data_IF_567854427263
#
_entry.id   IF_567854427263
#
_cell.length_a   1.000
_cell.length_b   1.000
_cell.length_c   1.000
_cell.angle_alpha   90.00
_cell.angle_beta   90.00
_cell.angle_gamma   90.00
#
_symmetry.space_group_name_H-M   'P 1'
#
loop_
_entity.id
_entity.type
_entity.pdbx_description
1 polymer ?
#
# COMPACT_ATOMS: atom_id res chain seq x y z
N UNK A 1 -19.76 -10.14 -12.17
CA UNK A 1 -18.52 -8.74 -11.67
C UNK A 1 -17.64 -9.08 -13.15
N UNK A 2 -17.45 -8.38 -14.08
CA UNK A 2 -16.03 -8.61 -15.28
C UNK A 2 -14.56 -8.68 -14.68
N UNK A 3 -14.01 -9.55 -15.26
CA UNK A 3 -12.63 -9.18 -14.62
C UNK A 3 -12.42 -7.77 -14.49
N UNK A 4 -12.55 -7.17 -15.82
CA UNK A 4 -12.41 -5.33 -15.90
C UNK A 4 -12.76 -4.46 -14.85
N UNK A 5 -14.40 -4.85 -13.90
CA UNK A 5 -14.56 -4.16 -13.17
C UNK A 5 -13.84 -4.14 -12.01
N UNK A 6 -13.55 -5.52 -11.79
CA UNK A 6 -12.23 -6.18 -10.36
C UNK A 6 -11.12 -5.61 -10.58
N UNK A 7 -10.88 -5.47 -11.65
CA UNK A 7 -9.51 -4.36 -11.71
C UNK A 7 -9.24 -2.92 -12.04
N UNK A 8 -10.19 -2.38 -12.37
CA UNK A 8 -11.03 -0.77 -12.05
C UNK A 8 -11.32 -0.60 -10.63
N UNK A 9 -11.76 -1.43 -9.82
CA UNK A 9 -12.00 -1.20 -8.70
C UNK A 9 -10.66 -1.56 -7.73
N UNK A 10 -10.02 -2.52 -8.36
CA UNK A 10 -8.71 -2.45 -7.26
C UNK A 10 -7.21 -0.90 -7.68
N UNK A 11 -7.52 -0.46 -8.83
CA UNK A 11 -6.64 0.55 -9.24
C UNK A 11 -6.76 1.12 -8.48
N UNK A 12 -8.07 1.21 -7.69
CA UNK A 12 -7.66 2.94 -6.99
C UNK A 12 -6.67 2.78 -5.68
N UNK A 13 -6.32 1.36 -5.22
CA UNK A 13 -5.51 1.67 -4.48
C UNK A 13 -4.19 1.38 -5.25
N UNK A 14 -3.66 2.72 -5.77
CA UNK A 14 -2.55 3.09 -6.22
C UNK A 14 -2.25 4.42 -5.64
N UNK A 15 -0.61 4.85 -6.11
CA UNK A 15 -0.03 6.07 -5.24
C UNK A 15 -0.33 7.12 -6.33
N UNK A 16 -0.60 6.63 -7.20
CA UNK A 16 -1.05 7.39 -8.59
C UNK A 16 -2.48 7.77 -8.09
N UNK A 17 -3.52 6.87 -7.79
CA UNK A 17 -5.02 7.58 -8.14
C UNK A 17 -5.22 7.93 -6.36
N UNK A 18 -4.34 8.01 -5.45
CA UNK A 18 -4.81 8.49 -4.18
C UNK A 18 -4.14 9.69 -4.51
N UNK A 19 -2.88 10.59 -5.11
CA UNK A 19 -2.63 11.33 -5.56
C UNK A 19 -3.35 12.06 -6.67
N UNK A 20 -3.94 11.89 -7.81
CA UNK A 20 -4.78 12.42 -8.32
C UNK A 20 -6.22 12.60 -7.68
N UNK A 21 -6.79 11.64 -6.71
CA UNK A 21 -7.86 11.55 -6.00
C UNK A 21 -7.80 13.13 -4.90
N UNK A 22 -6.67 13.55 -4.44
CA UNK A 22 -6.08 14.78 -3.54
C UNK A 22 -6.32 16.05 -4.31
N UNK A 23 -5.41 15.79 -5.40
CA UNK A 23 -5.25 17.13 -6.40
C UNK A 23 -7.07 17.58 -6.87
N UNK A 24 -7.91 16.32 -7.26
CA UNK A 24 -9.18 16.77 -8.27
C UNK A 24 -9.98 16.93 -6.46
N UNK A 25 -10.04 16.53 -5.42
CA UNK A 25 -11.00 16.76 -4.75
C UNK A 25 -10.58 17.38 -3.19
N UNK A 26 -9.33 17.52 -2.94
CA UNK A 26 -8.76 18.34 -1.67
C UNK A 26 -8.51 19.93 -2.17
N UNK A 27 -7.35 19.88 -3.48
CA UNK A 27 -7.47 21.27 -4.08
C UNK A 27 -8.41 22.11 -5.35
N UNK A 28 -9.23 21.31 -5.35
CA UNK A 28 -10.26 21.58 -6.52
C UNK A 28 -10.11 21.54 -7.61
N UNK A 29 -8.66 20.87 -8.26
CA UNK A 29 -8.19 20.87 -9.42
C UNK A 29 -8.98 20.21 -10.44
N UNK A 30 -9.08 20.71 -12.23
CA UNK A 30 -9.52 19.94 -12.98
C UNK A 30 -8.29 18.76 -12.88
N UNK A 31 -9.47 18.03 -13.59
CA UNK A 31 -8.84 16.52 -14.12
C UNK A 31 -7.38 16.48 -14.76
N UNK A 32 -7.41 17.59 -15.65
CA UNK A 32 -6.44 18.11 -17.19
C UNK A 32 -5.15 18.46 -16.39
N UNK A 33 -5.42 18.96 -15.01
CA UNK A 33 -4.09 20.00 -13.87
C UNK A 33 -3.85 18.85 -13.42
N UNK A 34 -4.55 18.34 -12.72
CA UNK A 34 -4.17 16.93 -11.91
C UNK A 34 -2.80 15.99 -12.49
N UNK A 35 -3.61 16.09 -13.68
CA UNK A 35 -2.93 14.86 -14.46
C UNK A 35 -1.54 15.54 -14.73
N UNK A 36 -1.34 16.52 -15.44
CA UNK A 36 -0.15 17.69 -15.82
C UNK A 36 0.64 17.56 -14.75
N UNK A 37 -0.31 17.80 -13.26
CA UNK A 37 0.59 17.90 -12.32
C UNK A 37 1.51 16.77 -12.18
N UNK A 38 1.01 15.43 -11.77
CA UNK A 38 0.84 14.12 -11.95
C UNK A 38 2.27 14.08 -12.59
N UNK A 39 2.36 13.98 -14.16
CA UNK A 39 3.07 13.37 -14.97
C UNK A 39 4.71 14.47 -14.86
N UNK A 40 4.44 16.03 -14.56
CA UNK A 40 5.79 16.95 -13.65
C UNK A 40 6.35 15.91 -12.92
N UNK A 41 5.43 15.34 -11.66
CA UNK A 41 6.04 14.79 -10.70
C UNK A 41 7.19 14.04 -10.68
N UNK A 42 6.47 13.14 -11.96
CA UNK A 42 7.28 11.61 -12.46
C UNK A 42 8.58 11.91 -12.84
N UNK A 43 8.24 13.22 -13.59
CA UNK A 43 9.49 13.57 -14.64
C UNK A 43 10.95 14.22 -13.56
N UNK A 44 9.91 15.04 -12.87
CA UNK A 44 10.73 15.77 -12.16
C UNK A 44 11.65 15.63 -10.92
N UNK A 45 10.81 14.57 -10.35
CA UNK A 45 11.62 13.87 -9.28
C UNK A 45 12.03 12.40 -9.89
N UNK A 46 12.57 12.14 -10.97
CA UNK A 46 12.19 10.71 -11.71
C UNK A 46 11.67 9.58 -11.23
N UNK A 47 10.29 9.76 -10.46
CA UNK A 47 9.46 8.40 -9.97
C UNK A 47 9.43 7.42 -10.84
N UNK A 48 10.18 7.51 -11.89
CA UNK A 48 10.21 6.28 -12.98
C UNK A 48 11.24 5.43 -12.54
N UNK A 49 11.44 4.58 -11.97
CA UNK A 49 12.33 3.97 -11.39
C UNK A 49 12.94 3.98 -10.43
N UNK A 50 12.45 4.59 -9.52
CA UNK A 50 13.30 4.56 -8.46
C UNK A 50 12.25 4.13 -7.36
N UNK A 51 12.53 2.48 -7.02
CA UNK A 51 12.33 2.05 -5.92
C UNK A 51 12.89 2.96 -4.55
N UNK A 52 11.39 3.88 -3.81
CA UNK A 52 11.81 5.08 -2.98
C UNK A 52 12.56 4.31 -1.80
N UNK A 53 13.89 4.55 -1.52
CA UNK A 53 14.37 3.76 -0.54
C UNK A 53 14.00 4.12 0.79
N UNK A 54 12.70 5.06 1.02
CA UNK A 54 12.69 5.19 2.11
C UNK A 54 12.06 4.17 2.69
N UNK A 55 13.22 3.91 3.88
CA UNK A 55 13.09 3.09 5.11
C UNK A 55 12.20 1.68 4.76
N UNK A 56 12.30 0.70 3.66
CA UNK A 56 11.61 -0.69 3.07
C UNK A 56 13.68 -1.22 3.69
N UNK A 57 13.52 -2.10 4.24
CA UNK A 57 14.04 -2.62 4.73
C UNK A 57 13.96 -4.35 3.74
N UNK A 58 15.16 -4.95 3.32
CA UNK A 58 14.85 -6.76 2.35
C UNK A 58 14.04 -7.16 3.78
N UNK A 59 12.90 -8.05 2.67
CA UNK A 59 12.18 -8.50 3.45
C UNK A 59 10.67 -7.69 3.57
N UNK A 60 11.01 -6.48 3.78
CA UNK A 60 9.56 -5.40 3.93
C UNK A 60 8.87 -5.06 2.64
N UNK A 61 7.85 -4.88 2.41
CA UNK A 61 6.59 -4.49 1.16
C UNK A 61 6.19 -3.10 2.14
N UNK A 62 5.59 -2.08 1.00
CA UNK A 62 4.66 -1.18 1.12
C UNK A 62 3.51 -1.45 0.98
N UNK A 63 2.01 -1.35 1.22
CA UNK A 63 1.08 -1.54 0.87
C UNK A 63 0.00 -0.21 0.99
N UNK A 64 -0.96 -0.48 0.48
CA UNK A 64 -1.87 0.67 0.45
C UNK A 64 -2.80 -0.13 0.66
N UNK A 65 -3.56 0.29 2.45
CA UNK A 65 -4.64 -0.43 2.89
C UNK A 65 -5.58 0.48 2.88
N UNK A 66 -6.65 -0.20 3.55
CA UNK A 66 -7.98 0.47 3.74
C UNK A 66 -7.87 1.08 5.01
N UNK A 67 -8.04 2.70 5.96
CA UNK A 67 -8.13 3.11 6.96
C UNK A 67 -8.62 2.25 8.17
N UNK A 68 -7.79 1.93 9.46
CA UNK A 68 -8.83 1.41 10.40
C UNK A 68 -10.28 1.67 10.56
N UNK A 69 -10.66 2.99 10.26
CA UNK A 69 -11.92 3.78 11.02
C UNK A 69 -12.85 4.43 9.45
N UNK A 70 -12.06 3.15 8.14
CA UNK A 70 -13.20 3.27 6.83
C UNK A 70 -14.45 2.15 6.98
N UNK A 71 -15.83 2.92 7.19
CA UNK A 71 -17.03 3.12 7.23
C UNK A 71 -17.46 1.93 6.08
N UNK A 72 -17.86 0.41 6.52
CA UNK A 72 -18.21 -0.30 5.33
C UNK A 72 -19.05 0.19 4.71
N UNK A 73 -19.52 0.04 3.73
CA UNK A 73 -20.70 0.47 2.42
C UNK A 73 -20.63 1.88 1.97
N UNK A 74 -19.09 2.08 1.99
CA UNK A 74 -19.59 3.52 0.71
C UNK A 74 -18.31 2.66 -0.48
N UNK A 75 -18.05 2.87 -1.24
CA UNK A 75 -17.29 2.46 -2.54
C UNK A 75 -15.89 2.46 -2.21
N UNK A 76 -14.70 1.91 -2.68
CA UNK A 76 -13.37 1.53 -1.91
C UNK A 76 -12.66 3.13 -2.44
N UNK A 77 -13.05 3.63 -3.82
CA UNK A 77 -12.77 5.12 -3.97
C UNK A 77 -13.13 6.25 -2.81
N UNK A 78 -13.83 6.19 -2.61
CA UNK A 78 -14.46 7.02 -1.15
C UNK A 78 -13.71 6.34 -0.40
N UNK A 79 -13.32 5.61 0.33
CA UNK A 79 -12.84 5.25 1.35
C UNK A 79 -11.11 5.91 1.95
N UNK A 80 -11.11 6.34 2.78
CA UNK A 80 -10.00 6.56 3.65
C UNK A 80 -8.69 5.29 2.83
N UNK A 81 -7.96 5.35 2.40
CA UNK A 81 -6.61 4.98 2.77
C UNK A 81 -5.04 5.48 2.98
N UNK A 82 -4.67 4.49 3.33
CA UNK A 82 -3.13 4.70 4.53
C UNK A 82 -2.37 3.46 3.74
N UNK A 83 -1.08 3.82 3.81
CA UNK A 83 0.22 3.26 3.19
C UNK A 83 1.12 2.80 4.55
N UNK A 84 0.66 1.14 4.67
CA UNK A 84 1.67 -0.07 5.42
C UNK A 84 2.80 -0.25 5.39
N UNK A 85 3.62 -0.36 5.99
CA UNK A 85 4.73 -0.87 6.24
C UNK A 85 4.35 -2.69 6.53
N UNK A 86 5.11 -3.75 5.66
CA UNK A 86 4.51 -5.35 5.83
C UNK A 86 5.88 -5.74 5.91
N UNK A 87 6.13 -6.74 7.13
CA UNK A 87 7.35 -7.20 7.40
C UNK A 87 7.00 -9.19 6.99
N UNK A 88 7.40 -9.22 5.01
CA UNK A 88 7.32 -10.63 5.26
C UNK A 88 8.66 -11.57 5.73
N UNK A 89 9.34 -11.09 5.77
CA UNK A 89 10.38 -11.83 6.46
C UNK A 89 11.82 -11.11 6.98
N UNK A 90 11.74 -11.69 8.42
CA UNK A 90 12.60 -11.23 9.84
C UNK A 90 13.32 -11.38 9.83
N UNK A 91 14.21 -11.73 8.99
CA UNK A 91 15.80 -12.68 8.84
C UNK A 91 16.15 -13.65 10.16
N UNK A 92 17.44 -13.53 10.47
CA UNK A 92 17.40 -14.25 11.78
C UNK A 92 16.50 -14.31 12.69
N UNK A 93 15.05 -13.75 13.03
CA UNK A 93 14.28 -13.62 13.98
C UNK A 93 13.51 -15.17 13.34
N UNK A 94 13.10 -15.19 12.05
CA UNK A 94 12.24 -16.36 11.50
C UNK A 94 12.93 -17.49 11.59
N UNK A 95 14.04 -17.16 11.07
CA UNK A 95 15.01 -18.43 11.14
C UNK A 95 15.70 -18.94 12.82
N UNK A 96 15.44 -18.49 13.48
CA UNK A 96 15.46 -18.81 15.29
C UNK A 96 14.17 -19.48 15.29
N UNK A 97 12.95 -18.62 15.20
CA UNK A 97 11.98 -19.15 15.07
C UNK A 97 11.28 -20.49 14.72
N UNK A 98 12.23 -20.50 13.30
CA UNK A 98 12.06 -21.92 12.95
C UNK A 98 13.12 -22.75 13.14
N UNK A 99 14.27 -22.37 13.58
CA UNK A 99 14.93 -23.59 14.17
C UNK A 99 14.11 -24.40 15.42
N UNK A 100 13.86 -23.91 16.37
CA UNK A 100 13.67 -24.02 17.67
C UNK A 100 12.04 -24.44 17.66
N UNK A 101 11.11 -24.25 16.64
CA UNK A 101 9.03 -24.18 17.20
C UNK A 101 9.17 -25.08 15.60
N UNK A 102 9.61 -25.00 14.43
CA UNK A 102 9.57 -25.37 12.91
C UNK A 102 8.16 -24.51 12.70
N UNK A 103 7.95 -24.98 11.13
CA UNK A 103 7.29 -24.20 10.45
C UNK A 103 6.20 -23.83 10.63
N UNK A 104 5.40 -24.63 12.14
CA UNK A 104 3.94 -23.86 11.79
C UNK A 104 3.71 -23.03 13.16
N UNK A 105 4.21 -22.89 13.60
CA UNK A 105 5.04 -21.68 14.91
C UNK A 105 5.38 -20.51 14.12
N UNK A 106 6.49 -20.57 12.90
CA UNK A 106 6.70 -19.58 12.14
C UNK A 106 5.72 -19.00 11.38
N UNK A 107 4.56 -19.89 10.62
CA UNK A 107 3.77 -19.36 9.82
C UNK A 107 2.76 -18.50 10.92
N UNK A 108 2.35 -18.84 12.17
CA UNK A 108 1.66 -18.42 12.86
C UNK A 108 2.39 -16.84 13.48
N UNK A 109 3.48 -16.87 14.23
CA UNK A 109 4.18 -15.61 14.34
C UNK A 109 4.41 -14.69 12.82
N UNK A 110 4.13 -14.69 11.76
CA UNK A 110 4.46 -14.00 10.31
C UNK A 110 2.71 -13.49 10.30
N UNK A 111 1.62 -14.75 10.26
CA UNK A 111 0.32 -14.08 10.43
C UNK A 111 0.30 -12.96 11.51
N UNK A 112 0.66 -13.38 12.86
CA UNK A 112 0.49 -12.43 13.97
C UNK A 112 1.40 -10.82 13.39
N UNK A 113 2.22 -10.96 12.91
CA UNK A 113 3.01 -9.58 12.90
C UNK A 113 2.42 -8.70 11.21
N UNK A 114 1.93 -9.72 10.49
CA UNK A 114 1.12 -8.85 9.06
C UNK A 114 -0.22 -8.34 9.62
N UNK A 115 -0.58 -9.24 10.92
CA UNK A 115 -2.35 -8.51 11.46
C UNK A 115 -1.78 -7.14 12.03
N UNK A 116 -0.92 -7.29 13.12
CA UNK A 116 -0.13 -6.43 13.82
C UNK A 116 0.00 -4.86 13.27
N UNK A 117 0.64 -5.09 11.94
CA UNK A 117 1.53 -4.06 11.09
C UNK A 117 0.54 -3.28 10.15
N UNK A 118 -0.34 -3.95 9.73
CA UNK A 118 -1.56 -3.69 8.99
C UNK A 118 -2.69 -2.83 10.06
N UNK A 119 -2.88 -2.97 11.51
CA UNK A 119 -3.28 -2.41 12.12
C UNK A 119 -2.92 -1.10 12.31
N UNK A 120 -1.13 -0.91 12.43
CA UNK A 120 -0.81 0.24 12.62
C UNK A 120 -0.73 1.94 11.74
#
# INVERSE_FOLDING_TARGET
MSQDDLISRLSVKSQEYIFLDELENSFELSPKEARGILDSAKTVFNLEGVSHPGNIRPGQIREIVLAKDASAGKPLSQLKKVEVTLTSDAGEEDLDVLSKYGRVALREVHILRLVEEALD
#
